data_IF_781350317467
#
_entry.id   IF_781350317467
#
_cell.length_a   1.000
_cell.length_b   1.000
_cell.length_c   1.000
_cell.angle_alpha   90.00
_cell.angle_beta   90.00
_cell.angle_gamma   90.00
#
_symmetry.space_group_name_H-M   'P 1'
#
loop_
_entity.id
_entity.type
_entity.pdbx_description
1 polymer ?
#
# COMPACT_ATOMS: atom_id res chain seq x y z
N UNK A 1 23.34 -26.87 -20.84
CA UNK A 1 23.16 -27.26 -19.42
C UNK A 1 22.57 -25.82 -19.46
N UNK A 2 21.14 -25.93 -19.05
CA UNK A 2 20.28 -24.80 -19.12
C UNK A 2 20.07 -24.71 -17.49
N UNK A 3 20.50 -23.86 -16.46
CA UNK A 3 20.43 -23.78 -14.95
C UNK A 3 19.28 -22.86 -15.03
N UNK A 4 17.95 -23.59 -14.70
CA UNK A 4 16.58 -23.30 -14.36
C UNK A 4 16.80 -22.60 -12.99
N UNK A 5 17.00 -20.90 -12.83
CA UNK A 5 17.09 -20.51 -11.38
C UNK A 5 15.76 -20.28 -11.45
N UNK A 6 15.13 -21.58 -10.23
CA UNK A 6 13.76 -21.12 -10.17
C UNK A 6 13.43 -19.96 -8.97
N UNK A 7 12.98 -19.26 -9.12
CA UNK A 7 12.43 -17.82 -8.55
C UNK A 7 11.92 -18.47 -7.69
N UNK A 8 12.21 -18.83 -6.08
CA UNK A 8 11.75 -19.10 -4.95
C UNK A 8 10.23 -18.09 -4.73
N UNK A 9 9.32 -17.83 -4.65
CA UNK A 9 8.30 -16.81 -4.53
C UNK A 9 8.40 -16.73 -3.06
N UNK A 10 8.84 -15.78 -1.89
CA UNK A 10 9.06 -15.70 -0.55
C UNK A 10 7.38 -15.41 -0.10
N UNK A 11 6.47 -16.90 0.35
CA UNK A 11 5.37 -16.27 0.76
C UNK A 11 5.37 -16.07 2.36
N UNK A 12 5.10 -14.83 2.54
CA UNK A 12 4.77 -14.17 3.75
C UNK A 12 3.42 -13.98 4.45
N UNK A 13 3.63 -15.24 5.83
CA UNK A 13 2.19 -15.11 6.67
C UNK A 13 1.97 -13.68 7.47
N UNK A 14 1.68 -12.87 7.31
CA UNK A 14 1.14 -11.92 8.56
C UNK A 14 -0.19 -11.89 9.11
N UNK A 15 -0.27 -12.63 10.21
CA UNK A 15 -1.85 -12.47 10.88
C UNK A 15 -2.66 -13.43 10.21
N UNK A 16 -2.29 -13.82 9.98
CA UNK A 16 -3.31 -15.37 9.19
C UNK A 16 -3.73 -14.32 7.29
N UNK A 17 -3.17 -13.21 6.94
CA UNK A 17 -2.69 -13.46 5.57
C UNK A 17 -1.85 -13.37 5.02
N UNK A 18 -1.79 -14.24 3.87
CA UNK A 18 -0.36 -14.28 3.06
C UNK A 18 -0.38 -13.43 2.02
N UNK A 19 0.86 -13.84 1.25
CA UNK A 19 0.96 -12.85 -0.14
C UNK A 19 2.52 -13.35 -0.29
N UNK A 20 2.70 -13.28 -1.73
CA UNK A 20 4.23 -13.36 -2.20
C UNK A 20 4.73 -12.01 -2.28
N UNK A 21 6.07 -11.74 -1.85
CA UNK A 21 6.76 -10.87 -1.98
C UNK A 21 7.30 -10.50 -3.26
N UNK A 22 7.09 -9.69 -4.42
CA UNK A 22 7.42 -9.25 -5.78
C UNK A 22 9.13 -9.17 -5.52
N UNK A 23 9.78 -9.47 -6.10
CA UNK A 23 10.99 -9.53 -6.49
C UNK A 23 11.36 -8.07 -6.52
N UNK A 24 12.57 -7.36 -5.93
CA UNK A 24 13.16 -6.36 -5.62
C UNK A 24 12.21 -5.26 -4.63
N UNK A 25 11.53 -5.94 -3.62
CA UNK A 25 10.59 -5.18 -3.03
C UNK A 25 11.75 -6.00 -1.76
N UNK A 26 11.82 -4.54 -0.58
CA UNK A 26 12.54 -5.30 0.76
C UNK A 26 11.92 -5.02 1.71
N UNK A 27 11.89 -6.43 2.22
CA UNK A 27 10.91 -6.48 3.80
C UNK A 27 12.15 -5.58 4.77
N UNK A 28 11.41 -4.64 5.36
CA UNK A 28 11.97 -4.10 6.61
C UNK A 28 11.20 -4.45 7.89
N UNK A 29 12.03 -4.02 9.02
CA UNK A 29 11.49 -4.61 10.46
C UNK A 29 9.96 -3.69 10.55
N UNK A 30 9.11 -4.13 11.06
CA UNK A 30 8.01 -3.35 11.24
C UNK A 30 8.22 -2.43 12.77
N UNK A 31 7.70 -1.04 12.17
CA UNK A 31 8.01 -0.67 13.77
C UNK A 31 6.86 -0.63 14.35
N UNK A 32 5.76 -1.57 14.38
CA UNK A 32 4.77 -1.15 15.22
C UNK A 32 3.59 -2.59 14.87
N UNK A 33 3.49 -3.08 16.08
CA UNK A 33 2.72 -4.22 16.17
C UNK A 33 1.55 -4.18 15.34
N UNK A 34 0.39 -3.22 14.87
CA UNK A 34 0.07 -3.22 13.84
C UNK A 34 0.51 -2.98 12.62
N UNK A 35 2.02 -2.88 12.63
CA UNK A 35 2.39 -3.25 11.48
C UNK A 35 2.72 -4.26 11.18
N UNK A 36 1.66 -5.61 10.04
CA UNK A 36 2.30 -6.93 10.48
C UNK A 36 3.17 -7.06 9.09
N UNK A 37 3.34 -6.30 8.03
CA UNK A 37 4.75 -6.52 7.20
C UNK A 37 4.80 -4.79 6.24
N UNK A 38 6.21 -4.59 6.33
CA UNK A 38 6.31 -3.60 5.68
C UNK A 38 7.61 -3.73 4.61
N UNK A 39 7.40 -2.74 3.79
CA UNK A 39 8.34 -3.04 2.26
C UNK A 39 8.98 -1.47 1.82
N UNK A 40 10.27 -1.53 1.65
CA UNK A 40 10.69 -0.36 0.77
C UNK A 40 10.53 -1.06 -0.77
N UNK A 41 10.39 -0.04 -1.26
CA UNK A 41 10.28 -0.04 -2.99
C UNK A 41 11.40 0.62 -3.54
N UNK A 42 12.37 0.29 -4.24
CA UNK A 42 13.62 0.99 -4.76
C UNK A 42 13.28 2.41 -5.54
N UNK A 43 13.55 3.30 -5.02
CA UNK A 43 13.00 4.79 -6.10
C UNK A 43 13.22 4.70 -7.72
N UNK A 44 13.12 4.83 -8.52
CA UNK A 44 13.16 5.46 -10.06
C UNK A 44 14.30 6.14 -9.72
N UNK A 45 15.12 6.32 -10.69
CA UNK A 45 16.22 7.32 -11.55
C UNK A 45 15.78 8.88 -11.45
N UNK A 46 16.38 9.63 -10.31
CA UNK A 46 15.78 11.09 -10.46
C UNK A 46 14.76 11.05 -9.09
N UNK A 47 14.10 10.65 -8.74
CA UNK A 47 13.76 10.38 -7.38
C UNK A 47 14.27 10.22 -6.42
N UNK A 48 13.79 11.16 -5.41
CA UNK A 48 14.71 11.52 -3.88
C UNK A 48 14.46 10.63 -2.69
N UNK A 49 13.14 9.41 -3.17
CA UNK A 49 13.24 8.69 -2.00
C UNK A 49 12.94 7.11 -2.65
N UNK A 50 12.68 6.34 -1.94
CA UNK A 50 11.89 5.12 -2.05
C UNK A 50 10.40 5.50 -1.77
N UNK A 51 9.32 4.41 -2.17
CA UNK A 51 8.47 4.19 -2.10
C UNK A 51 8.49 3.04 -0.86
N UNK A 52 7.38 3.34 0.42
CA UNK A 52 6.66 2.18 1.49
C UNK A 52 5.63 2.09 0.97
N UNK A 53 5.09 0.36 0.83
CA UNK A 53 4.45 -0.26 1.70
C UNK A 53 4.69 -1.00 2.34
N UNK A 54 3.10 -0.66 3.45
CA UNK A 54 2.83 -1.28 4.60
C UNK A 54 1.63 -2.25 4.49
N UNK A 55 1.38 -3.36 5.58
CA UNK A 55 0.09 -4.21 5.32
C UNK A 55 0.15 -3.88 6.92
N UNK A 56 -1.29 -3.50 7.12
CA UNK A 56 -1.67 -3.26 8.67
C UNK A 56 -2.87 -3.99 9.21
N UNK A 57 -2.96 -4.46 10.03
CA UNK A 57 -4.02 -5.28 11.02
C UNK A 57 -4.35 -4.59 12.44
N UNK A 58 -5.57 -3.86 12.73
CA UNK A 58 -5.49 -3.37 14.24
C UNK A 58 -6.79 -4.52 14.64
N UNK A 59 -6.76 -5.67 15.03
CA UNK A 59 -6.90 -6.62 15.74
C UNK A 59 -8.70 -7.17 15.25
N UNK A 60 -8.92 -6.85 14.11
CA UNK A 60 -10.62 -6.94 13.30
C UNK A 60 -11.01 -5.52 13.36
N UNK A 61 -10.37 -4.45 13.97
CA UNK A 61 -10.98 -2.92 14.00
C UNK A 61 -10.24 -2.33 12.76
N UNK A 62 -10.10 -0.87 12.81
CA UNK A 62 -10.03 0.32 11.65
C UNK A 62 -10.71 0.76 10.89
N UNK A 63 -12.46 0.54 11.49
CA UNK A 63 -13.16 1.52 10.68
C UNK A 63 -13.66 0.38 9.42
N UNK A 64 -14.68 1.79 8.69
CA UNK A 64 -15.08 0.89 7.82
C UNK A 64 -14.49 1.05 6.13
N UNK A 65 -14.71 0.11 5.07
CA UNK A 65 -13.90 0.28 3.87
C UNK A 65 -14.12 2.00 3.67
N UNK A 66 -15.49 2.77 3.48
CA UNK A 66 -15.56 3.95 2.91
C UNK A 66 -15.05 5.05 3.58
N UNK A 67 -14.63 5.14 4.90
CA UNK A 67 -14.30 6.00 5.63
C UNK A 67 -12.57 5.61 5.71
N UNK A 68 -11.82 4.48 5.59
CA UNK A 68 -10.34 4.43 5.39
C UNK A 68 -10.25 5.20 3.90
N UNK A 69 -11.04 4.34 2.72
CA UNK A 69 -10.66 5.26 1.28
C UNK A 69 -10.85 7.20 1.08
N UNK A 70 -11.69 7.56 1.79
CA UNK A 70 -11.89 8.67 2.12
C UNK A 70 -10.37 9.65 3.14
N UNK A 71 -10.10 8.53 3.88
CA UNK A 71 -9.13 9.29 4.70
C UNK A 71 -7.70 9.33 3.73
N UNK A 72 -7.73 8.02 2.89
CA UNK A 72 -6.20 8.36 2.08
C UNK A 72 -6.53 9.22 1.19
N UNK A 73 -7.39 9.32 0.73
CA UNK A 73 -7.93 10.08 -0.09
C UNK A 73 -7.35 11.93 -0.21
N UNK A 74 -8.05 11.79 0.99
CA UNK A 74 -7.97 13.12 1.78
C UNK A 74 -6.14 13.29 1.64
N UNK A 75 -5.20 12.63 2.37
CA UNK A 75 -3.79 12.68 2.39
C UNK A 75 -3.04 12.99 0.78
N UNK A 76 -3.93 12.97 0.38
CA UNK A 76 -3.79 13.95 -1.58
C UNK A 76 -4.14 14.70 -1.54
N UNK A 77 -3.83 16.48 -1.96
CA UNK A 77 -3.99 17.36 -1.79
C UNK A 77 -3.53 17.71 -3.05
N UNK A 78 -4.47 18.77 -3.90
CA UNK A 78 -4.21 19.46 -5.33
C UNK A 78 -3.36 20.62 -4.63
N UNK A 79 -3.26 21.21 -5.48
CA UNK A 79 -1.76 22.81 -5.72
C UNK A 79 -3.03 23.55 -5.29
N UNK A 80 -4.09 23.44 -5.41
CA UNK A 80 -5.86 24.60 -4.34
C UNK A 80 -5.47 24.29 -3.34
N UNK A 81 -5.08 22.79 -2.27
CA UNK A 81 -5.42 22.64 -1.12
C UNK A 81 -6.83 21.82 -0.87
N UNK A 82 -7.63 21.50 -2.19
CA UNK A 82 -8.47 20.41 -1.71
C UNK A 82 -8.27 19.06 -1.95
N UNK A 83 -9.40 18.12 -1.69
CA UNK A 83 -8.58 16.48 -1.78
C UNK A 83 -8.57 16.40 -3.83
N UNK A 84 -8.24 14.94 -3.57
CA UNK A 84 -7.46 15.31 -5.20
C UNK A 84 -9.43 14.58 -6.01
N UNK A 85 -9.71 15.46 -6.99
CA UNK A 85 -11.01 14.81 -7.32
C UNK A 85 -10.96 13.58 -8.44
N UNK A 86 -9.38 13.08 -8.93
CA UNK A 86 -9.05 12.30 -9.70
C UNK A 86 -8.48 11.19 -9.10
N UNK A 87 -9.12 10.54 -7.74
CA UNK A 87 -8.85 9.61 -7.03
C UNK A 87 -9.67 8.40 -7.71
N UNK A 88 -8.90 7.47 -8.11
CA UNK A 88 -9.69 6.23 -8.99
C UNK A 88 -10.16 5.15 -7.95
N UNK A 89 -10.87 4.53 -7.54
CA UNK A 89 -11.74 3.46 -7.10
C UNK A 89 -12.14 2.20 -7.57
N UNK A 90 -11.37 1.06 -7.34
CA UNK A 90 -11.90 -0.31 -7.87
C UNK A 90 -12.16 -1.29 -6.76
N UNK A 91 -13.15 -2.02 -6.91
CA UNK A 91 -13.78 -3.00 -6.16
C UNK A 91 -13.08 -4.42 -7.09
N UNK A 92 -12.80 -5.67 -6.37
CA UNK A 92 -13.19 -6.88 -6.84
C UNK A 92 -12.77 -7.58 -5.68
N UNK A 93 -13.23 -9.03 -6.45
CA UNK A 93 -12.56 -10.36 -5.85
C UNK A 93 -11.34 -10.84 -6.23
N UNK A 94 -10.40 -11.04 -4.85
CA UNK A 94 -9.16 -11.47 -5.37
C UNK A 94 -8.99 -12.79 -4.20
N UNK A 95 -8.89 -13.81 -4.54
CA UNK A 95 -8.99 -15.77 -3.89
C UNK A 95 -10.15 -15.40 -2.60
N UNK A 96 -11.30 -15.24 -3.46
CA UNK A 96 -12.01 -15.09 -2.55
C UNK A 96 -12.75 -14.25 -1.40
N UNK A 97 -11.65 -13.25 -1.23
CA UNK A 97 -12.01 -12.07 -0.06
C UNK A 97 -12.41 -10.31 -1.22
N UNK A 98 -13.57 -9.89 -0.94
CA UNK A 98 -13.82 -8.84 -1.00
C UNK A 98 -12.47 -7.79 -0.91
N UNK A 99 -12.11 -6.67 -2.18
CA UNK A 99 -10.84 -6.01 -1.71
C UNK A 99 -11.30 -4.93 -2.85
N UNK A 100 -11.47 -3.81 -1.96
CA UNK A 100 -11.54 -2.17 -2.41
C UNK A 100 -10.06 -1.46 -2.12
N UNK A 101 -9.08 -0.97 -3.51
CA UNK A 101 -8.47 -0.64 -3.95
C UNK A 101 -8.84 1.55 -4.19
N UNK A 102 -8.14 1.62 -3.75
CA UNK A 102 -7.82 3.29 -4.19
C UNK A 102 -6.76 3.57 -5.01
N UNK A 103 -6.53 4.65 -5.63
CA UNK A 103 -5.29 5.25 -6.83
C UNK A 103 -5.54 6.46 -6.82
N UNK A 104 -4.40 7.07 -6.22
CA UNK A 104 -4.46 8.78 -6.29
C UNK A 104 -3.03 9.42 -6.54
N UNK A 105 -2.84 10.49 -7.25
CA UNK A 105 -2.12 11.26 -7.25
C UNK A 105 -1.64 12.88 -7.34
N UNK A 106 -0.57 13.41 -6.62
CA UNK A 106 -0.97 14.79 -6.27
C UNK A 106 0.36 14.82 -5.31
N UNK A 107 -0.05 15.95 -4.45
CA UNK A 107 0.60 16.64 -3.10
C UNK A 107 0.55 15.48 -1.91
N UNK A 108 1.46 14.87 -1.44
CA UNK A 108 1.09 14.32 -0.02
C UNK A 108 1.25 15.06 1.14
N UNK A 109 0.57 15.00 1.89
CA UNK A 109 -0.20 16.04 3.23
C UNK A 109 -0.24 15.12 4.65
N UNK A 110 -0.26 14.31 4.24
CA UNK A 110 -0.64 12.91 5.75
C UNK A 110 0.67 13.68 6.54
N UNK A 111 -0.17 13.48 8.04
CA UNK A 111 0.49 14.18 9.39
C UNK A 111 2.09 12.90 9.48
N UNK A 112 3.17 13.86 9.78
CA UNK A 112 4.55 13.28 10.00
C UNK A 112 3.92 11.71 11.53
N UNK A 113 3.34 12.23 12.12
CA UNK A 113 3.10 11.49 13.00
C UNK A 113 1.47 11.41 13.82
N UNK A 114 0.81 10.48 13.81
CA UNK A 114 -0.46 10.54 14.51
C UNK A 114 -0.40 12.06 15.49
N UNK A 115 -0.94 12.71 15.42
CA UNK A 115 -1.64 13.98 16.25
C UNK A 115 -0.44 14.77 16.04
N UNK A 116 0.32 14.69 15.51
CA UNK A 116 1.82 15.71 15.95
C UNK A 116 1.12 17.09 15.08
N UNK A 117 0.39 17.04 14.37
CA UNK A 117 0.19 18.22 13.85
C UNK A 117 1.04 18.75 12.24
N UNK A 118 2.38 18.06 12.68
CA UNK A 118 2.68 18.61 11.27
C UNK A 118 2.72 17.59 9.89
N UNK A 119 2.41 18.15 8.99
CA UNK A 119 2.30 17.42 7.83
C UNK A 119 3.34 17.29 7.08
N UNK A 120 3.43 16.11 6.26
CA UNK A 120 4.31 16.12 4.69
C UNK A 120 3.46 17.27 4.18
N UNK A 121 4.57 17.85 2.74
CA UNK A 121 4.32 18.48 1.91
C UNK A 121 5.05 17.89 0.66
N UNK A 122 4.91 17.07 0.08
CA UNK A 122 5.39 16.27 -1.11
C UNK A 122 5.03 16.21 -2.23
N UNK A 123 4.78 17.20 -3.21
CA UNK A 123 4.20 17.29 -4.67
C UNK A 123 4.74 16.52 -5.63
N UNK A 124 4.11 15.69 -6.51
CA UNK A 124 4.28 14.61 -7.54
C UNK A 124 4.59 12.79 -6.62
N UNK A 125 3.53 12.89 -5.42
CA UNK A 125 3.66 11.60 -5.19
C UNK A 125 2.12 10.69 -5.25
N UNK A 126 2.31 9.72 -5.21
CA UNK A 126 1.39 8.81 -5.70
C UNK A 126 0.93 8.06 -4.02
N UNK A 127 -0.23 7.48 -4.41
CA UNK A 127 -1.01 6.76 -3.20
C UNK A 127 -1.61 5.52 -3.74
N UNK A 128 -1.23 4.19 -3.47
CA UNK A 128 -2.42 3.35 -4.20
C UNK A 128 -2.53 2.27 -2.43
N UNK A 129 -3.57 2.57 -2.26
CA UNK A 129 -4.14 1.95 -0.86
C UNK A 129 -5.06 0.46 -1.22
N UNK A 130 -5.63 -0.67 -0.16
CA UNK A 130 -6.55 -0.81 -0.19
C UNK A 130 -7.03 -1.80 1.31
N UNK A 131 -8.58 -2.09 0.83
CA UNK A 131 -9.02 -2.79 2.11
C UNK A 131 -9.30 -4.02 1.77
N UNK A 132 -8.73 -5.15 2.36
CA UNK A 132 -8.98 -6.19 2.47
C UNK A 132 -10.12 -7.26 3.36
N UNK A 133 -11.08 -7.10 2.96
CA UNK A 133 -12.20 -8.07 3.96
C UNK A 133 -11.95 -9.83 3.83
N UNK A 134 -11.21 -9.97 5.82
CA UNK A 134 -11.68 -11.41 5.59
C UNK A 134 -12.38 -11.52 7.01
N UNK A 135 -12.57 -12.90 7.34
CA UNK A 135 -13.55 -13.37 8.34
C UNK A 135 -12.89 -13.05 9.80
N UNK A 136 -11.88 -12.49 9.92
CA UNK A 136 -11.28 -11.87 10.74
C UNK A 136 -10.82 -10.48 11.29
N UNK A 137 -11.84 -9.60 10.39
CA UNK A 137 -12.01 -8.33 9.93
C UNK A 137 -10.71 -7.73 8.76
N UNK A 138 -10.75 -6.77 8.73
CA UNK A 138 -10.27 -6.08 7.49
C UNK A 138 -8.62 -5.72 7.95
N UNK A 139 -7.82 -6.07 6.82
CA UNK A 139 -6.49 -5.64 6.61
C UNK A 139 -6.60 -4.45 5.64
N UNK A 140 -5.26 -3.97 6.15
CA UNK A 140 -5.05 -2.65 5.26
C UNK A 140 -3.71 -2.71 4.17
N UNK A 141 -3.68 -2.35 3.38
CA UNK A 141 -2.31 -1.89 2.34
C UNK A 141 -2.17 -0.61 2.06
N UNK A 142 -1.15 -0.09 1.88
CA UNK A 142 -0.48 1.13 1.69
C UNK A 142 0.40 1.70 1.43
N UNK A 143 0.48 1.68 -0.21
CA UNK A 143 1.65 2.24 -0.63
C UNK A 143 2.23 3.61 -1.25
N UNK A 144 2.84 4.49 -0.66
CA UNK A 144 3.00 5.46 -0.77
C UNK A 144 4.43 5.97 -1.43
N UNK A 145 4.96 7.10 -2.20
CA UNK A 145 6.29 7.21 -2.82
C UNK A 145 5.96 8.20 -3.78
N UNK A 146 7.59 8.39 -4.28
CA UNK A 146 7.11 9.63 -5.63
C UNK A 146 6.47 9.11 -6.52
N UNK A 147 5.41 9.55 -7.53
CA UNK A 147 4.90 9.15 -8.41
C UNK A 147 5.51 8.37 -9.68
N UNK A 148 6.77 8.32 -9.76
CA UNK A 148 7.59 7.77 -10.61
C UNK A 148 8.11 6.64 -10.32
N UNK A 149 8.25 6.81 -9.06
CA UNK A 149 8.54 5.36 -7.96
C UNK A 149 7.67 4.77 -8.30
N UNK A 150 6.13 4.69 -7.45
CA UNK A 150 4.93 3.84 -7.61
C UNK A 150 4.98 3.41 -8.82
N UNK A 151 4.73 4.20 -9.91
CA UNK A 151 4.65 3.80 -11.49
C UNK A 151 5.70 2.60 -11.52
N UNK A 152 6.90 2.60 -11.26
CA UNK A 152 7.97 1.86 -11.95
C UNK A 152 7.34 0.56 -11.57
N UNK A 153 6.73 0.16 -9.93
CA UNK A 153 6.08 -1.00 -9.04
C UNK A 153 5.05 -0.90 -9.24
N UNK A 154 4.08 -0.91 -10.78
CA UNK A 154 2.58 -0.79 -11.26
C UNK A 154 2.41 -2.68 -11.16
N UNK A 155 2.87 -2.97 -11.63
CA UNK A 155 3.10 -4.75 -12.22
C UNK A 155 3.22 -5.00 -11.13
N UNK A 156 4.29 -4.91 -10.29
CA UNK A 156 4.49 -5.45 -8.99
C UNK A 156 3.38 -5.73 -7.76
N UNK A 157 2.83 -4.33 -8.26
CA UNK A 157 2.19 -3.89 -6.87
C UNK A 157 0.63 -5.07 -7.01
N UNK A 158 0.15 -4.95 -8.56
CA UNK A 158 -0.77 -5.18 -9.32
C UNK A 158 -0.65 -7.10 -8.85
N UNK A 159 0.33 -7.77 -8.88
CA UNK A 159 0.96 -9.49 -8.31
C UNK A 159 0.48 -9.84 -7.18
N UNK A 160 1.45 -8.33 -6.13
CA UNK A 160 1.19 -8.45 -4.90
C UNK A 160 -0.35 -8.99 -4.51
N UNK A 161 -0.99 -7.97 -4.76
CA UNK A 161 -2.41 -7.79 -4.88
C UNK A 161 -3.22 -9.36 -4.86
N UNK A 162 -3.10 -9.23 -6.02
CA UNK A 162 -3.59 -10.90 -6.40
C UNK A 162 -3.18 -11.80 -5.92
N UNK A 163 -2.12 -12.09 -5.36
CA UNK A 163 -1.12 -13.11 -4.49
C UNK A 163 -1.78 -12.99 -3.28
N UNK A 164 -2.49 -11.81 -2.69
CA UNK A 164 -3.34 -12.31 -1.41
C UNK A 164 -4.15 -13.35 -1.27
N UNK A 165 -3.96 -14.02 0.03
CA UNK A 165 -4.80 -15.26 0.32
C UNK A 165 -4.95 -15.12 1.86
N UNK A 166 -6.56 -15.75 2.99
CA UNK A 166 -6.26 -15.81 3.82
C UNK A 166 -6.59 -17.04 4.75
N UNK A 167 -6.66 -17.41 5.89
CA UNK A 167 -6.18 -18.94 5.84
C UNK A 167 -6.25 -18.94 7.31
#
# INVERSE_FOLDING_TARGET
MNALSGLWAVAVLAAGLTFTTPDGWRQTASATAMRVAEFTLPRAPGDAEDATLIVYYFGGQGGSVDANIQRWVGQIQQADGKPSSAAKKQSRTVNGLPVTLVDVSSTYVAEMAPGAGERHNKPHFRLRAGVIETAKGPYFIKLTGPEKTVTKWDRSYDQFVSSIKFQ
#
